data_IF_585621765852
#
_entry.id   IF_585621765852
#
_cell.length_a   1.000
_cell.length_b   1.000
_cell.length_c   1.000
_cell.angle_alpha   90.00
_cell.angle_beta   90.00
_cell.angle_gamma   90.00
#
_symmetry.space_group_name_H-M   'P 1'
#
loop_
_entity.id
_entity.type
_entity.pdbx_description
1 polymer ?
#
# COMPACT_ATOMS: atom_id res chain seq x y z
N UNK A 1 -48.66 23.48 48.05
CA UNK A 1 -47.38 22.16 49.01
C UNK A 1 -47.61 21.39 47.67
N UNK A 2 -45.99 21.73 46.86
CA UNK A 2 -44.97 21.75 47.00
C UNK A 2 -44.49 20.08 47.75
N UNK A 3 -43.53 20.22 46.48
CA UNK A 3 -42.77 19.68 46.87
C UNK A 3 -41.83 18.19 48.07
N UNK A 4 -41.35 17.37 47.71
CA UNK A 4 -40.16 17.27 47.06
C UNK A 4 -39.57 15.78 46.22
N UNK A 5 -38.29 15.94 45.39
CA UNK A 5 -37.08 15.17 45.94
C UNK A 5 -37.99 13.65 44.84
N UNK A 6 -36.79 12.95 43.98
CA UNK A 6 -36.43 13.08 43.43
C UNK A 6 -35.60 11.24 43.88
N UNK A 7 -35.97 10.54 44.02
CA UNK A 7 -35.38 8.89 43.63
C UNK A 7 -34.59 8.43 42.68
N UNK A 8 -33.78 8.82 42.26
CA UNK A 8 -32.78 8.13 42.19
C UNK A 8 -32.87 7.43 40.81
N UNK A 9 -32.37 7.85 39.54
CA UNK A 9 -31.80 6.91 38.72
C UNK A 9 -29.81 7.80 38.78
N UNK A 10 -29.34 7.06 39.39
CA UNK A 10 -27.97 7.46 39.38
C UNK A 10 -27.69 6.34 38.07
N UNK A 11 -26.71 6.88 36.73
CA UNK A 11 -26.00 5.65 36.29
C UNK A 11 -24.99 5.94 36.90
N UNK A 12 -24.48 4.33 36.95
CA UNK A 12 -23.29 3.97 38.16
C UNK A 12 -21.89 3.99 37.15
N UNK A 13 -21.10 4.36 37.67
CA UNK A 13 -19.16 4.93 36.82
C UNK A 13 -19.00 3.87 35.64
N UNK A 14 -19.19 4.35 35.01
CA UNK A 14 -18.45 3.43 33.34
C UNK A 14 -17.40 2.84 34.49
N UNK A 15 -17.42 1.81 33.76
CA UNK A 15 -16.87 0.43 34.32
C UNK A 15 -15.40 0.56 33.39
N UNK A 16 -14.38 1.08 33.96
CA UNK A 16 -13.04 1.62 32.97
C UNK A 16 -12.50 0.24 32.21
N UNK A 17 -12.65 -0.01 30.96
CA UNK A 17 -12.03 -1.11 29.99
C UNK A 17 -10.35 -0.80 29.82
N UNK A 18 -10.18 -0.98 30.68
CA UNK A 18 -8.78 -0.99 30.96
C UNK A 18 -8.06 -0.68 29.00
N UNK A 19 -7.19 0.05 29.25
CA UNK A 19 -6.36 -0.24 27.62
C UNK A 19 -6.28 -1.73 26.91
N UNK A 20 -7.52 -2.02 25.92
CA UNK A 20 -7.48 -3.15 25.17
C UNK A 20 -6.16 -3.62 24.69
N UNK A 21 -5.55 -4.49 24.83
CA UNK A 21 -4.70 -4.72 24.33
C UNK A 21 -3.90 -4.49 22.80
N UNK A 22 -5.40 -4.30 21.80
CA UNK A 22 -5.41 -3.76 20.64
C UNK A 22 -4.81 -2.67 20.71
N UNK A 23 -5.72 -1.59 21.42
CA UNK A 23 -5.23 -0.65 21.80
C UNK A 23 -3.43 0.55 21.63
N UNK A 24 -2.83 -0.77 22.53
CA UNK A 24 -1.85 -0.59 22.62
C UNK A 24 -0.54 -1.01 21.42
N UNK A 25 -1.05 -2.08 20.84
CA UNK A 25 -0.36 -2.78 19.38
C UNK A 25 -0.59 -1.63 18.13
N UNK A 26 -1.70 -1.21 17.64
CA UNK A 26 -2.75 -0.29 16.99
C UNK A 26 -1.65 0.70 16.45
N UNK A 27 -0.89 1.46 17.15
CA UNK A 27 -0.29 1.86 16.21
C UNK A 27 1.49 1.86 16.00
N UNK A 28 2.02 0.50 16.93
CA UNK A 28 2.92 0.23 16.72
C UNK A 28 2.89 -0.90 14.97
N UNK A 29 1.70 -1.29 14.84
CA UNK A 29 1.54 -2.28 13.64
C UNK A 29 1.00 -1.04 12.34
N UNK A 30 0.64 0.17 12.62
CA UNK A 30 0.13 0.91 11.79
C UNK A 30 2.15 1.73 11.02
N UNK A 31 2.58 1.65 12.09
CA UNK A 31 3.89 2.08 11.76
C UNK A 31 4.61 1.02 11.09
N UNK A 32 4.50 0.04 11.53
CA UNK A 32 5.38 -1.11 10.66
C UNK A 32 4.79 -1.68 9.37
N UNK A 33 3.68 -1.50 9.57
CA UNK A 33 2.99 -1.66 7.98
C UNK A 33 3.70 -0.56 6.76
N UNK A 34 3.49 1.00 7.73
CA UNK A 34 3.59 2.03 6.90
C UNK A 34 5.06 1.83 6.50
N UNK A 35 6.03 1.44 7.68
CA UNK A 35 7.71 1.35 6.82
C UNK A 35 8.03 0.08 5.89
N UNK A 36 7.13 -0.87 6.13
CA UNK A 36 7.22 -1.88 5.36
C UNK A 36 6.84 -1.95 3.58
N UNK A 37 5.83 -1.18 3.61
CA UNK A 37 5.17 -0.19 2.10
C UNK A 37 6.05 0.73 1.90
N UNK A 38 6.38 1.75 2.78
CA UNK A 38 7.78 2.20 2.03
C UNK A 38 9.17 1.68 1.57
N UNK A 39 9.37 0.61 2.54
CA UNK A 39 10.44 0.00 2.17
C UNK A 39 10.46 -1.14 0.82
N UNK A 40 9.22 -1.47 0.32
CA UNK A 40 9.09 -2.42 -0.73
C UNK A 40 8.94 -1.31 -2.30
N UNK A 41 7.86 -0.32 -1.85
CA UNK A 41 7.95 0.91 -2.84
C UNK A 41 8.96 1.07 -3.02
N UNK A 42 10.31 1.66 -2.25
CA UNK A 42 11.26 2.28 -2.58
C UNK A 42 12.38 0.84 -3.34
N UNK A 43 12.45 0.19 -2.67
CA UNK A 43 13.47 -0.71 -2.70
C UNK A 43 13.25 -0.92 -4.41
N UNK A 44 12.15 -1.42 -4.99
CA UNK A 44 11.03 -1.61 -6.42
C UNK A 44 11.87 -0.49 -7.03
N UNK A 45 11.11 0.82 -6.59
CA UNK A 45 11.55 1.78 -7.67
C UNK A 45 13.29 2.13 -7.83
N UNK A 46 14.36 2.15 -6.76
CA UNK A 46 15.36 2.22 -6.70
C UNK A 46 16.04 1.03 -7.89
N UNK A 47 15.30 -0.26 -7.87
CA UNK A 47 16.07 -1.30 -8.50
C UNK A 47 15.64 -1.05 -10.48
N UNK A 48 14.61 -0.27 -10.60
CA UNK A 48 13.63 -0.05 -12.12
C UNK A 48 14.72 1.27 -12.17
N UNK A 49 14.93 2.03 -11.54
CA UNK A 49 15.63 3.25 -12.17
C UNK A 49 17.43 2.74 -13.27
N UNK A 50 17.81 2.01 -12.41
CA UNK A 50 19.22 1.61 -13.02
C UNK A 50 19.25 1.19 -14.07
N UNK A 51 17.77 -0.19 -15.10
CA UNK A 51 17.67 0.19 -16.12
C UNK A 51 16.15 0.43 -16.09
N UNK A 52 15.38 1.03 -17.10
CA UNK A 52 14.36 1.32 -16.94
C UNK A 52 13.75 0.65 -18.21
N UNK A 53 14.86 0.27 -19.06
CA UNK A 53 14.03 -0.73 -20.35
C UNK A 53 13.55 -1.67 -19.44
N UNK A 54 14.38 -2.77 -18.54
CA UNK A 54 13.78 -3.95 -17.90
C UNK A 54 12.69 -3.60 -17.31
N UNK A 55 12.05 -2.60 -16.89
CA UNK A 55 10.50 -2.01 -16.31
C UNK A 55 10.16 -1.96 -17.12
N UNK A 56 10.11 -1.56 -18.39
CA UNK A 56 9.13 -1.45 -19.83
C UNK A 56 8.44 -3.08 -20.25
N UNK A 57 10.12 -3.66 -20.53
CA UNK A 57 9.96 -5.21 -20.62
C UNK A 57 8.60 -6.00 -19.72
N UNK A 58 9.45 -5.62 -18.24
CA UNK A 58 8.34 -6.17 -17.42
C UNK A 58 7.43 -6.22 -17.50
N UNK A 59 6.53 -5.01 -17.55
CA UNK A 59 5.07 -4.28 -17.75
C UNK A 59 4.40 -4.58 -19.44
N UNK A 60 5.35 -5.03 -20.63
CA UNK A 60 5.30 -5.64 -21.83
C UNK A 60 4.86 -7.35 -21.68
N UNK A 61 5.27 -7.57 -20.78
CA UNK A 61 4.71 -9.00 -20.46
C UNK A 61 3.78 -9.87 -19.76
N UNK A 62 2.89 -8.49 -19.23
CA UNK A 62 1.97 -8.30 -18.66
C UNK A 62 0.42 -8.66 -20.31
N UNK A 63 0.94 -8.30 -21.59
CA UNK A 63 0.09 -8.12 -22.38
C UNK A 63 -1.38 -7.41 -22.05
N UNK A 64 -1.14 -6.31 -20.68
CA UNK A 64 -2.36 -5.53 -21.19
C UNK A 64 -2.83 -4.62 -21.99
N UNK A 65 -2.06 -4.07 -22.42
CA UNK A 65 -2.04 -2.21 -22.96
C UNK A 65 -0.87 -2.79 -24.25
N UNK A 66 -1.17 -1.16 -25.62
CA UNK A 66 -0.56 -1.48 -26.58
C UNK A 66 1.06 -1.05 -26.10
N UNK A 67 1.78 -1.35 -27.02
CA UNK A 67 2.97 -0.52 -26.72
C UNK A 67 4.09 0.64 -26.21
N UNK A 68 3.21 1.86 -26.86
CA UNK A 68 3.19 2.90 -26.66
C UNK A 68 2.37 3.20 -24.86
N UNK A 69 1.40 2.69 -24.60
CA UNK A 69 1.38 2.41 -23.12
C UNK A 69 1.80 1.63 -21.93
N UNK A 70 2.36 0.53 -22.75
CA UNK A 70 3.33 -0.33 -21.40
C UNK A 70 4.64 0.68 -21.14
N UNK A 71 5.40 1.01 -22.31
CA UNK A 71 6.62 2.11 -22.27
C UNK A 71 6.07 3.21 -20.92
N UNK A 72 5.04 4.01 -21.39
CA UNK A 72 4.83 5.01 -20.53
C UNK A 72 4.33 4.40 -18.87
N UNK A 73 3.77 3.42 -18.51
CA UNK A 73 4.07 2.97 -17.19
C UNK A 73 5.16 2.88 -16.68
N UNK A 74 6.20 2.04 -17.43
CA UNK A 74 7.08 1.06 -17.12
C UNK A 74 8.42 2.40 -17.12
N UNK A 75 8.11 3.52 -17.55
CA UNK A 75 9.04 4.74 -17.44
C UNK A 75 8.46 5.42 -15.98
N UNK A 76 7.26 5.69 -15.79
CA UNK A 76 6.85 6.47 -14.75
C UNK A 76 6.73 5.80 -13.66
N UNK A 77 6.35 4.25 -13.95
CA UNK A 77 5.91 3.57 -12.45
C UNK A 77 7.11 3.98 -11.46
N UNK A 78 8.43 3.21 -11.40
CA UNK A 78 9.64 3.79 -10.68
C UNK A 78 9.61 4.98 -10.03
N UNK A 79 8.96 6.10 -10.49
CA UNK A 79 9.31 7.35 -10.30
C UNK A 79 7.89 7.70 -8.88
N UNK A 80 6.66 7.29 -8.99
CA UNK A 80 5.93 7.07 -8.29
C UNK A 80 6.07 5.90 -7.49
N UNK A 81 6.86 4.91 -7.32
CA UNK A 81 7.37 4.19 -6.41
C UNK A 81 8.16 4.86 -5.33
N UNK A 82 9.06 5.65 -5.33
CA UNK A 82 10.28 6.10 -5.04
C UNK A 82 9.42 7.64 -4.07
N UNK A 83 8.67 8.02 -4.90
CA UNK A 83 7.97 9.08 -4.35
C UNK A 83 7.21 9.18 -3.16
N UNK A 84 6.25 7.94 -3.80
CA UNK A 84 5.37 7.48 -2.41
C UNK A 84 6.22 6.74 -1.01
N UNK A 85 6.90 6.39 -1.41
CA UNK A 85 8.21 5.54 0.02
C UNK A 85 8.84 6.84 0.20
N UNK A 86 9.06 7.91 -0.12
CA UNK A 86 9.80 8.84 0.37
C UNK A 86 8.60 9.52 1.57
N UNK A 87 7.64 10.24 0.85
CA UNK A 87 6.53 10.46 1.28
C UNK A 87 5.81 9.92 2.88
N UNK A 88 5.95 8.54 2.39
CA UNK A 88 5.82 7.67 4.06
C UNK A 88 6.56 7.67 4.97
N UNK A 89 8.26 7.50 4.09
CA UNK A 89 9.24 7.72 5.47
C UNK A 89 9.13 9.46 6.04
N UNK A 90 8.85 10.23 5.53
CA UNK A 90 8.82 11.58 6.18
C UNK A 90 7.89 11.68 6.68
N UNK A 91 6.27 10.80 6.62
CA UNK A 91 5.33 10.86 7.68
C UNK A 91 4.35 11.98 7.34
N UNK A 92 4.32 12.49 6.06
CA UNK A 92 3.26 13.67 5.11
C UNK A 92 2.50 12.77 4.68
N UNK A 93 0.94 13.12 4.82
CA UNK A 93 -0.44 12.94 4.11
C UNK A 93 -0.26 11.32 4.52
N UNK A 94 0.18 10.34 5.45
CA UNK A 94 0.26 9.38 5.21
C UNK A 94 -1.08 8.51 5.28
N UNK A 95 -2.15 8.73 5.21
CA UNK A 95 -3.49 8.70 5.11
C UNK A 95 -3.69 8.35 3.63
N UNK A 96 -3.05 9.11 3.18
CA UNK A 96 -3.81 9.76 1.56
C UNK A 96 -2.23 8.62 0.63
N UNK A 97 -1.04 9.10 1.16
CA UNK A 97 -0.06 8.00 0.56
C UNK A 97 0.21 6.75 1.00
N UNK A 98 -0.48 6.08 1.90
CA UNK A 98 -1.07 4.40 2.53
C UNK A 98 -2.07 4.15 1.44
N UNK A 99 -3.11 4.90 0.93
CA UNK A 99 -4.16 4.82 0.68
C UNK A 99 -3.53 4.21 -1.22
N UNK A 100 -2.80 5.35 -1.43
CA UNK A 100 -2.72 5.59 -2.80
C UNK A 100 -1.38 4.03 -2.81
N UNK A 101 -0.90 4.01 -2.24
CA UNK A 101 0.45 3.05 -2.13
C UNK A 101 -0.40 1.91 -2.23
N UNK A 102 -1.29 1.50 -1.26
CA UNK A 102 -2.05 0.43 -1.00
C UNK A 102 -2.63 -0.20 -2.76
N UNK A 103 -3.31 0.78 -2.93
CA UNK A 103 -4.29 0.46 -3.84
C UNK A 103 -3.38 0.47 -5.25
N UNK A 104 -2.04 0.83 -5.61
CA UNK A 104 -1.02 0.66 -6.40
C UNK A 104 -0.79 -0.99 -6.22
N UNK A 105 -0.12 -0.89 -5.03
CA UNK A 105 -0.22 -2.72 -4.25
C UNK A 105 -1.26 -3.81 -4.87
N UNK A 106 -2.93 -3.01 -5.06
CA UNK A 106 -3.79 -3.80 -5.11
C UNK A 106 -4.05 -4.47 -6.81
N UNK A 107 -3.47 -2.70 -7.29
CA UNK A 107 -4.00 -3.16 -9.06
C UNK A 107 -2.62 -3.65 -9.76
N UNK A 108 -1.63 -3.97 -8.96
CA UNK A 108 0.03 -4.87 -9.29
C UNK A 108 -0.28 -5.88 -9.42
N UNK A 109 -0.62 -6.75 -8.24
CA UNK A 109 -1.88 -8.07 -7.55
C UNK A 109 -2.57 -8.45 -8.75
N UNK A 110 -3.65 -7.54 -9.15
CA UNK A 110 -4.59 -8.13 -9.91
C UNK A 110 -3.92 -8.33 -11.39
N UNK A 111 -3.19 -7.67 -11.69
CA UNK A 111 -2.04 -8.04 -12.41
C UNK A 111 -1.65 -8.98 -13.02
N UNK A 112 -0.77 -9.49 -11.72
CA UNK A 112 -0.02 -10.71 -11.69
C UNK A 112 -1.21 -11.84 -11.79
N UNK A 113 -2.40 -11.85 -11.17
CA UNK A 113 -3.50 -12.69 -11.30
C UNK A 113 -4.28 -12.97 -12.47
N UNK A 114 -3.87 -11.94 -13.13
CA UNK A 114 -4.83 -11.77 -14.49
C UNK A 114 -3.77 -12.40 -15.64
N UNK A 115 -2.53 -12.16 -15.55
CA UNK A 115 -1.73 -12.99 -16.19
C UNK A 115 -1.39 -14.65 -15.70
N UNK A 116 -1.58 -15.13 -14.74
CA UNK A 116 -1.69 -16.11 -14.80
C UNK A 116 -3.04 -16.99 -14.98
N UNK A 117 -4.32 -15.93 -14.83
CA UNK A 117 -5.23 -16.66 -15.12
C UNK A 117 -5.46 -16.58 -16.78
N UNK A 118 -4.57 -16.52 -17.69
CA UNK A 118 -4.12 -15.89 -19.07
C UNK A 118 -3.03 -17.08 -19.32
N UNK A 119 -2.91 -17.78 -18.79
CA UNK A 119 -1.46 -19.22 -18.70
C UNK A 119 -0.34 -18.59 -18.93
N UNK A 120 0.07 -17.34 -18.63
CA UNK A 120 1.18 -16.25 -18.68
C UNK A 120 2.10 -17.05 -17.75
N UNK A 121 3.24 -17.51 -18.01
CA UNK A 121 4.58 -17.40 -16.83
C UNK A 121 5.06 -16.21 -16.69
N UNK A 122 5.39 -15.38 -16.06
CA UNK A 122 6.15 -14.39 -16.09
C UNK A 122 6.76 -13.86 -14.99
N UNK A 123 8.10 -13.39 -14.88
CA UNK A 123 8.43 -12.62 -13.51
C UNK A 123 8.11 -11.69 -13.16
N UNK A 124 7.75 -11.14 -12.08
CA UNK A 124 6.54 -10.25 -11.87
C UNK A 124 7.43 -8.69 -12.07
N UNK A 125 8.73 -8.98 -12.11
CA UNK A 125 9.33 -7.62 -12.38
C UNK A 125 9.70 -6.74 -11.16
N UNK A 126 8.88 -6.60 -9.75
CA UNK A 126 8.79 -5.97 -8.88
C UNK A 126 10.34 -5.30 -8.54
N UNK A 127 11.42 -6.38 -8.73
CA UNK A 127 12.85 -5.65 -8.38
C UNK A 127 13.85 -5.33 -9.50
N UNK A 128 13.13 -5.53 -11.00
CA UNK A 128 14.46 -5.03 -11.82
C UNK A 128 14.14 -6.33 -13.27
N UNK A 129 13.79 -7.32 -12.41
CA UNK A 129 13.91 -8.73 -13.38
C UNK A 129 12.96 -9.06 -13.98
N UNK A 130 11.84 -8.56 -14.67
CA UNK A 130 10.93 -8.97 -15.13
C UNK A 130 10.66 -9.33 -16.73
N UNK A 131 9.76 -10.44 -16.99
CA UNK A 131 10.02 -11.02 -18.51
C UNK A 131 9.24 -12.01 -18.37
N UNK A 132 8.72 -12.59 -19.37
CA UNK A 132 8.50 -13.96 -19.44
C UNK A 132 9.31 -14.76 -18.86
N UNK A 133 9.16 -16.24 -18.82
CA UNK A 133 9.86 -17.49 -17.99
C UNK A 133 9.04 -18.86 -18.22
#
# INVERSE_FOLDING_TARGET
>A
MSTDIEEQQQPGPAGGAGPSRWAAAQPWVSLAARLGLAAVLGVAGISKVGAPALSVQAVEAYQLFPDSVNQFIGYTLPFFEIALALLLVAGLATRYVGAVGGALMVVFIAGIISAWARGLSIDCGCFGSGGQV
#
